data_IF_466785004928
#
_entry.id   IF_466785004928
#
_cell.length_a   1.000
_cell.length_b   1.000
_cell.length_c   1.000
_cell.angle_alpha   90.00
_cell.angle_beta   90.00
_cell.angle_gamma   90.00
#
_symmetry.space_group_name_H-M   'P 1'
#
loop_
_entity.id
_entity.type
_entity.pdbx_description
1 polymer ?
#
# COMPACT_ATOMS: atom_id res chain seq x y z
N UNK A 1 -84.66 -19.87 -6.25
CA UNK A 1 -83.76 -20.57 -6.59
C UNK A 1 -83.01 -20.04 -8.34
N UNK A 2 -81.94 -20.01 -7.59
CA UNK A 2 -80.72 -19.55 -8.38
C UNK A 2 -79.52 -19.58 -7.80
N UNK A 3 -78.33 -20.43 -8.22
CA UNK A 3 -77.58 -20.52 -7.93
C UNK A 3 -76.16 -19.66 -8.17
N UNK A 4 -75.57 -19.45 -7.52
CA UNK A 4 -74.53 -17.94 -8.54
C UNK A 4 -73.08 -18.80 -8.47
N UNK A 5 -72.64 -19.36 -9.71
CA UNK A 5 -71.66 -20.07 -9.38
C UNK A 5 -69.93 -18.69 -9.43
N UNK A 6 -69.26 -19.14 -8.46
CA UNK A 6 -68.31 -18.75 -8.02
C UNK A 6 -67.27 -19.26 -8.84
N UNK A 7 -66.40 -18.46 -9.30
CA UNK A 7 -65.02 -18.47 -10.56
C UNK A 7 -64.34 -18.40 -9.34
N UNK A 8 -63.44 -18.89 -8.79
CA UNK A 8 -62.26 -18.86 -8.22
C UNK A 8 -60.88 -18.63 -10.12
N UNK A 9 -60.07 -17.42 -9.87
CA UNK A 9 -58.84 -16.84 -10.31
C UNK A 9 -57.96 -17.84 -9.47
N UNK A 10 -57.20 -18.98 -9.69
CA UNK A 10 -56.10 -18.84 -9.09
C UNK A 10 -54.88 -18.02 -10.40
N UNK A 11 -54.39 -16.79 -8.97
CA UNK A 11 -52.94 -16.52 -9.39
C UNK A 11 -51.98 -17.43 -9.18
N UNK A 12 -51.19 -17.76 -10.70
CA UNK A 12 -49.89 -18.70 -10.21
C UNK A 12 -48.59 -17.42 -10.13
N UNK A 13 -48.11 -16.46 -9.17
CA UNK A 13 -47.16 -15.79 -9.40
C UNK A 13 -45.79 -16.76 -9.66
N UNK A 14 -45.19 -16.27 -10.90
CA UNK A 14 -44.02 -16.92 -11.48
C UNK A 14 -42.71 -15.97 -10.88
N UNK A 15 -42.04 -16.85 -9.97
CA UNK A 15 -40.96 -16.64 -9.10
C UNK A 15 -39.79 -16.22 -10.14
N UNK A 16 -39.40 -15.38 -10.84
CA UNK A 16 -38.12 -15.12 -11.63
C UNK A 16 -36.74 -14.91 -10.51
N UNK A 17 -36.14 -16.06 -10.95
CA UNK A 17 -34.99 -15.83 -9.94
C UNK A 17 -33.79 -14.91 -10.60
N UNK A 18 -34.03 -13.89 -9.52
CA UNK A 18 -32.77 -12.57 -9.33
C UNK A 18 -31.32 -13.22 -10.24
N UNK A 19 -30.61 -13.44 -11.10
CA UNK A 19 -29.19 -14.05 -11.71
C UNK A 19 -28.59 -12.59 -10.77
N UNK A 20 -27.63 -12.66 -9.42
CA UNK A 20 -27.08 -12.19 -9.26
C UNK A 20 -25.72 -12.09 -9.53
N UNK A 21 -25.40 -11.60 -10.36
CA UNK A 21 -24.06 -11.43 -11.03
C UNK A 21 -23.24 -10.85 -10.29
N UNK A 22 -22.43 -11.28 -9.51
CA UNK A 22 -21.49 -11.06 -8.71
C UNK A 22 -20.08 -11.21 -9.83
N UNK A 23 -20.01 -9.97 -9.91
CA UNK A 23 -18.72 -9.07 -10.48
C UNK A 23 -17.44 -9.55 -9.67
N UNK A 24 -16.83 -11.24 -10.09
CA UNK A 24 -15.80 -11.60 -9.23
C UNK A 24 -14.70 -10.56 -10.10
N UNK A 25 -13.75 -9.50 -9.42
CA UNK A 25 -12.83 -9.15 -9.62
C UNK A 25 -11.48 -9.81 -10.34
N UNK A 26 -10.80 -10.09 -11.65
CA UNK A 26 -10.32 -10.77 -12.05
C UNK A 26 -8.90 -10.86 -10.85
N UNK A 27 -8.79 -12.13 -10.07
CA UNK A 27 -7.79 -12.41 -9.69
C UNK A 27 -6.63 -12.68 -10.39
N UNK A 28 -5.66 -11.71 -11.31
CA UNK A 28 -4.55 -12.32 -11.76
C UNK A 28 -4.02 -13.68 -11.43
N UNK A 29 -4.39 -14.66 -12.14
CA UNK A 29 -3.63 -15.88 -12.07
C UNK A 29 -2.01 -15.83 -12.11
N UNK A 30 -1.61 -17.51 -11.08
CA UNK A 30 -0.45 -17.29 -11.15
C UNK A 30 0.34 -17.34 -12.39
N UNK A 31 0.08 -17.79 -13.45
CA UNK A 31 0.53 -17.75 -14.32
C UNK A 31 0.64 -16.47 -14.92
N UNK A 32 -0.10 -15.47 -15.15
CA UNK A 32 0.32 -13.54 -14.94
C UNK A 32 1.87 -13.35 -14.52
N UNK A 33 1.86 -13.76 -13.12
CA UNK A 33 2.96 -13.55 -12.16
C UNK A 33 4.49 -13.97 -12.44
N UNK A 34 4.00 -14.72 -13.38
CA UNK A 34 6.25 -15.49 -13.85
C UNK A 34 6.55 -14.59 -14.83
N UNK A 35 5.51 -14.18 -16.14
CA UNK A 35 5.66 -13.70 -16.84
C UNK A 35 6.43 -11.82 -16.61
N UNK A 36 6.16 -11.51 -15.45
CA UNK A 36 5.93 -9.75 -14.91
C UNK A 36 7.32 -9.34 -15.06
N UNK A 37 8.69 -10.27 -14.56
CA UNK A 37 9.75 -9.96 -14.78
C UNK A 37 10.32 -9.86 -16.36
N UNK A 38 10.11 -10.61 -17.06
CA UNK A 38 10.68 -10.65 -18.20
C UNK A 38 9.64 -9.48 -19.27
N UNK A 39 8.29 -9.03 -18.67
CA UNK A 39 7.36 -7.70 -19.83
C UNK A 39 8.26 -6.17 -19.20
N UNK A 40 8.69 -6.44 -17.43
CA UNK A 40 9.07 -5.35 -17.05
C UNK A 40 10.71 -5.17 -17.59
N UNK A 41 11.40 -6.09 -17.96
CA UNK A 41 12.88 -6.25 -18.55
C UNK A 41 12.59 -5.29 -20.25
N UNK A 42 12.15 -5.42 -20.78
CA UNK A 42 11.76 -5.01 -22.14
C UNK A 42 11.95 -3.18 -22.07
N UNK A 43 11.83 -2.70 -20.68
CA UNK A 43 12.19 -1.28 -20.37
C UNK A 43 13.45 -0.88 -20.58
N UNK A 44 13.98 -0.16 -20.91
CA UNK A 44 15.53 0.12 -21.00
C UNK A 44 16.15 0.10 -19.36
N UNK A 45 15.19 0.87 -18.57
CA UNK A 45 15.68 1.65 -17.34
C UNK A 45 15.76 0.33 -16.32
N UNK A 46 14.45 -0.84 -16.40
CA UNK A 46 14.70 -1.73 -15.96
C UNK A 46 15.51 -2.76 -16.23
N UNK A 47 16.23 -2.77 -17.20
CA UNK A 47 17.16 -3.35 -17.69
C UNK A 47 18.89 -3.13 -17.05
N UNK A 48 18.79 -1.35 -17.29
CA UNK A 48 19.98 -1.14 -16.34
C UNK A 48 19.58 -0.91 -14.93
N UNK A 49 18.46 -1.04 -13.96
CA UNK A 49 18.63 -0.94 -12.60
C UNK A 49 18.96 -3.05 -12.34
N UNK A 50 18.65 -3.49 -13.21
CA UNK A 50 18.86 -5.12 -12.98
C UNK A 50 20.43 -5.37 -13.32
N UNK A 51 20.73 -4.73 -14.68
CA UNK A 51 22.37 -5.36 -14.62
C UNK A 51 23.32 -4.42 -13.17
N UNK A 52 22.74 -3.49 -12.62
CA UNK A 52 23.30 -2.90 -11.94
C UNK A 52 22.78 -3.06 -10.45
N UNK A 53 22.01 -3.68 -9.77
CA UNK A 53 21.73 -3.99 -8.61
C UNK A 53 21.17 -5.61 -8.54
N UNK A 54 21.17 -6.20 -9.53
CA UNK A 54 20.15 -7.82 -8.95
C UNK A 54 21.04 -8.26 -8.48
N UNK A 55 23.09 -8.54 -8.60
CA UNK A 55 23.50 -9.50 -8.05
C UNK A 55 23.28 -8.61 -6.53
N UNK A 56 23.42 -7.99 -6.18
CA UNK A 56 23.75 -7.48 -4.61
C UNK A 56 22.27 -7.66 -4.30
N UNK A 57 21.75 -7.58 -4.67
CA UNK A 57 20.28 -7.40 -4.03
C UNK A 57 19.98 -8.96 -3.91
N UNK A 58 20.55 -10.39 -4.91
CA UNK A 58 20.31 -11.77 -4.71
C UNK A 58 21.43 -11.81 -3.73
N UNK A 59 22.98 -11.13 -3.51
CA UNK A 59 23.48 -11.63 -2.64
C UNK A 59 22.92 -11.57 -1.15
N UNK A 60 22.09 -10.58 -0.73
CA UNK A 60 21.69 -9.67 0.33
C UNK A 60 20.01 -10.75 0.89
N UNK A 61 19.56 -11.09 -0.41
CA UNK A 61 18.30 -12.43 0.19
C UNK A 61 18.87 -13.61 0.72
N UNK A 62 19.70 -14.45 -0.36
CA UNK A 62 20.62 -15.23 -0.04
C UNK A 62 21.37 -15.35 1.30
N UNK A 63 21.76 -14.51 1.88
CA UNK A 63 22.59 -14.39 3.31
C UNK A 63 21.07 -14.48 4.14
N UNK A 64 20.08 -13.64 3.68
CA UNK A 64 18.61 -13.65 4.67
C UNK A 64 18.23 -15.14 4.26
N UNK A 65 18.54 -15.91 3.62
CA UNK A 65 17.95 -17.39 3.39
C UNK A 65 16.60 -16.98 2.70
N UNK A 66 16.17 -16.35 1.90
CA UNK A 66 15.22 -15.93 0.80
C UNK A 66 15.78 -16.29 -0.74
N UNK A 67 14.84 -16.84 -1.12
CA UNK A 67 14.99 -16.85 -2.80
C UNK A 67 14.28 -15.89 -3.24
N UNK A 68 14.69 -15.02 -4.81
CA UNK A 68 14.11 -14.40 -5.62
C UNK A 68 12.78 -14.99 -5.63
N UNK A 69 12.65 -16.49 -6.11
CA UNK A 69 11.30 -16.95 -6.45
C UNK A 69 10.19 -17.13 -5.62
N UNK A 70 10.42 -17.05 -4.35
CA UNK A 70 9.96 -16.87 -3.43
C UNK A 70 9.77 -15.73 -2.10
N UNK A 71 9.98 -14.52 -2.71
CA UNK A 71 10.22 -13.21 -2.11
C UNK A 71 8.84 -12.59 -1.94
N UNK A 72 8.68 -12.17 -0.80
CA UNK A 72 7.38 -11.19 -0.35
C UNK A 72 8.35 -10.07 0.18
N UNK A 73 7.82 -8.77 0.01
CA UNK A 73 7.88 -7.69 0.16
C UNK A 73 7.02 -6.64 1.00
N UNK A 74 7.55 -5.74 1.67
CA UNK A 74 6.88 -4.72 2.60
C UNK A 74 7.61 -3.85 2.99
N UNK A 75 7.42 -2.42 2.36
CA UNK A 75 7.33 -0.70 3.01
C UNK A 75 7.50 -0.58 4.12
N UNK A 76 7.65 0.59 4.54
CA UNK A 76 7.49 1.18 6.00
C UNK A 76 7.82 2.18 5.94
N UNK A 77 7.16 3.05 5.88
CA UNK A 77 8.07 4.95 5.70
C UNK A 77 7.73 5.78 6.79
N UNK A 78 8.61 6.32 7.46
CA UNK A 78 8.74 7.41 8.92
C UNK A 78 9.04 8.23 8.57
N UNK A 79 8.30 9.95 8.09
CA UNK A 79 8.23 11.10 7.40
C UNK A 79 9.13 11.66 8.35
N UNK A 80 8.92 11.61 9.44
CA UNK A 80 10.01 12.72 10.64
C UNK A 80 11.21 12.18 10.44
N UNK A 81 11.51 11.13 10.57
CA UNK A 81 12.60 10.48 10.45
C UNK A 81 13.67 10.23 8.77
N UNK A 82 12.56 10.85 8.03
CA UNK A 82 13.02 10.58 6.78
C UNK A 82 13.32 9.23 5.72
N UNK A 83 12.95 8.07 6.67
CA UNK A 83 13.24 6.76 6.10
C UNK A 83 12.66 5.94 5.43
N UNK A 84 12.29 5.20 4.39
CA UNK A 84 12.26 4.14 4.25
C UNK A 84 12.49 2.47 4.06
N UNK A 85 12.10 2.19 5.04
CA UNK A 85 12.35 0.85 5.59
C UNK A 85 11.61 -0.20 4.91
N UNK A 86 12.73 -1.37 4.18
CA UNK A 86 12.14 -2.82 3.22
C UNK A 86 12.66 -3.94 4.32
N UNK A 87 11.42 -4.34 4.28
CA UNK A 87 10.81 -5.89 5.16
C UNK A 87 10.94 -6.73 4.26
N UNK A 88 11.30 -8.20 4.37
CA UNK A 88 11.28 -9.21 3.40
C UNK A 88 11.29 -10.49 3.75
N UNK A 89 10.77 -11.29 3.47
CA UNK A 89 10.10 -12.44 3.92
C UNK A 89 10.12 -13.64 2.74
N UNK A 90 10.70 -14.97 2.61
CA UNK A 90 10.09 -16.12 1.93
C UNK A 90 8.71 -16.39 2.01
N UNK A 91 8.12 -16.70 1.19
CA UNK A 91 6.69 -16.73 0.87
C UNK A 91 5.74 -17.73 1.61
N UNK A 92 6.69 -18.69 2.05
CA UNK A 92 6.36 -19.77 3.30
C UNK A 92 6.47 -19.28 4.68
N UNK A 93 7.27 -18.29 4.97
CA UNK A 93 7.29 -17.74 6.49
C UNK A 93 6.46 -16.68 6.87
N UNK A 94 5.91 -16.81 7.79
CA UNK A 94 4.77 -16.04 8.62
C UNK A 94 5.37 -14.20 8.87
N UNK A 95 6.51 -13.75 9.64
CA UNK A 95 7.39 -13.40 9.40
C UNK A 95 8.31 -12.44 8.58
N UNK A 96 8.01 -10.84 8.40
CA UNK A 96 9.13 -9.93 7.80
C UNK A 96 10.13 -9.85 8.86
N UNK A 97 11.48 -9.81 7.86
CA UNK A 97 12.49 -9.25 8.74
C UNK A 97 12.89 -7.63 7.64
N UNK A 98 13.41 -7.03 8.91
CA UNK A 98 14.44 -5.44 8.37
C UNK A 98 15.31 -5.96 7.25
N UNK A 99 15.61 -5.55 5.89
CA UNK A 99 16.73 -6.13 5.25
C UNK A 99 17.23 -4.79 5.02
N UNK A 100 16.54 -3.92 4.76
CA UNK A 100 17.19 -2.44 4.76
C UNK A 100 16.64 -1.32 4.87
N UNK A 101 16.89 0.06 5.07
CA UNK A 101 16.57 1.52 5.46
C UNK A 101 17.56 2.26 4.32
N UNK A 102 16.70 3.05 3.81
CA UNK A 102 16.78 4.11 3.08
C UNK A 102 16.37 5.48 3.58
N UNK A 103 17.51 6.66 3.37
CA UNK A 103 16.95 7.85 3.52
C UNK A 103 15.92 8.00 2.27
N UNK A 104 15.15 8.69 2.54
CA UNK A 104 13.94 9.17 1.77
C UNK A 104 14.67 10.60 1.60
N UNK A 105 14.73 11.36 0.30
CA UNK A 105 15.26 12.72 -0.17
C UNK A 105 14.75 13.99 0.31
N UNK A 106 13.92 13.82 0.14
CA UNK A 106 12.87 15.32 0.96
C UNK A 106 11.57 14.68 1.21
N UNK A 107 10.98 15.09 2.49
CA UNK A 107 9.52 15.06 2.97
C UNK A 107 8.59 16.18 3.31
N UNK A 108 7.92 16.61 1.83
CA UNK A 108 7.49 17.86 1.98
C UNK A 108 6.23 18.05 3.07
N UNK A 109 5.57 18.74 2.97
CA UNK A 109 4.68 19.60 3.77
C UNK A 109 4.84 19.00 5.16
N UNK A 110 4.76 18.97 6.16
CA UNK A 110 4.35 18.48 7.86
C UNK A 110 3.81 17.04 8.03
N UNK A 111 4.18 17.09 9.42
CA UNK A 111 3.56 16.11 9.83
C UNK A 111 1.39 15.80 10.23
N UNK A 112 1.23 15.05 9.39
CA UNK A 112 -0.49 14.58 9.30
C UNK A 112 -0.36 14.38 7.65
N UNK A 113 -1.79 13.47 7.74
CA UNK A 113 -2.00 13.18 6.35
C UNK A 113 -2.75 14.07 5.36
N UNK A 114 -2.50 13.71 3.96
CA UNK A 114 -2.43 14.20 2.93
C UNK A 114 -4.04 14.15 2.70
N UNK A 115 -4.68 15.23 2.52
CA UNK A 115 -6.08 14.88 2.79
C UNK A 115 -6.69 16.45 1.59
N UNK A 116 -6.26 17.15 0.74
CA UNK A 116 -6.46 17.79 -0.40
C UNK A 116 -5.62 18.01 -1.29
N UNK A 117 -5.86 17.92 -2.83
CA UNK A 117 -4.93 17.63 -3.68
C UNK A 117 -4.33 19.40 -4.11
N UNK A 118 -2.44 19.39 -4.07
CA UNK A 118 -2.06 20.44 -3.72
C UNK A 118 -1.78 20.70 -2.58
N UNK A 119 -1.74 20.00 -1.58
CA UNK A 119 -1.78 20.37 0.12
C UNK A 119 0.29 19.56 0.32
N UNK A 120 1.10 19.78 -0.75
CA UNK A 120 1.71 18.85 -0.94
C UNK A 120 2.20 18.23 0.61
N UNK A 121 1.29 17.58 0.80
CA UNK A 121 1.71 16.44 1.78
C UNK A 121 2.03 15.36 1.12
N UNK A 122 2.81 14.69 2.08
CA UNK A 122 2.81 12.97 2.01
C UNK A 122 1.80 12.23 2.53
N UNK A 123 1.25 11.53 1.99
CA UNK A 123 0.04 10.82 2.57
C UNK A 123 0.30 9.71 4.44
N UNK A 124 -0.45 9.70 5.09
CA UNK A 124 -0.25 8.99 5.77
C UNK A 124 -1.12 7.84 6.61
N UNK A 125 -0.85 6.26 6.33
CA UNK A 125 -1.94 5.48 6.57
C UNK A 125 -1.32 4.14 5.71
N UNK A 126 -2.01 3.03 5.37
CA UNK A 126 -1.96 1.31 5.11
C UNK A 126 -2.34 1.01 3.78
N UNK A 127 -1.12 1.63 2.86
CA UNK A 127 -1.50 1.04 1.29
C UNK A 127 -0.76 0.29 0.92
N UNK A 128 -0.77 -0.11 -0.64
CA UNK A 128 -0.18 -1.16 -0.95
C UNK A 128 0.61 -0.59 -2.41
N UNK A 129 1.64 -0.88 -2.99
CA UNK A 129 2.17 -1.16 -4.60
C UNK A 129 0.82 -0.99 -5.60
N UNK A 130 0.47 0.27 -6.06
CA UNK A 130 -0.72 -0.53 -7.27
C UNK A 130 -0.48 -0.39 -8.58
N UNK A 131 0.96 0.13 -8.76
CA UNK A 131 1.39 0.43 -9.99
C UNK A 131 3.28 0.51 -10.28
N UNK A 132 3.51 -0.22 -11.31
CA UNK A 132 5.09 -0.30 -11.59
C UNK A 132 5.24 0.83 -12.72
N UNK A 133 5.73 1.78 -12.38
CA UNK A 133 5.99 2.66 -13.47
C UNK A 133 7.14 2.79 -14.07
N UNK A 134 7.66 2.34 -15.31
CA UNK A 134 9.30 2.34 -15.39
C UNK A 134 9.73 3.36 -16.51
N UNK A 135 8.67 3.83 -17.07
CA UNK A 135 8.48 5.15 -17.91
C UNK A 135 8.38 6.68 -16.86
N UNK A 136 8.49 6.26 -16.09
CA UNK A 136 8.22 7.33 -14.65
C UNK A 136 9.86 8.85 -15.19
N UNK A 137 8.95 10.10 -15.16
CA UNK A 137 9.83 11.21 -15.39
C UNK A 137 10.98 11.14 -14.47
N UNK A 138 11.03 10.44 -12.73
CA UNK A 138 11.80 10.40 -12.04
C UNK A 138 12.16 9.04 -12.17
N UNK A 139 13.19 8.47 -13.40
CA UNK A 139 13.68 7.84 -13.93
C UNK A 139 12.99 6.27 -13.63
N UNK A 140 12.62 5.60 -12.70
CA UNK A 140 11.60 4.75 -12.10
C UNK A 140 10.11 4.80 -11.24
N UNK A 141 9.74 4.32 -10.73
CA UNK A 141 8.03 4.67 -9.64
C UNK A 141 7.72 3.66 -9.88
N UNK A 142 6.87 3.44 -8.38
CA UNK A 142 6.16 2.55 -7.73
C UNK A 142 4.72 3.58 -7.27
N UNK A 143 3.81 3.42 -7.69
CA UNK A 143 2.43 3.98 -7.31
C UNK A 143 2.03 3.20 -6.15
N UNK A 144 1.47 3.91 -5.16
CA UNK A 144 0.51 3.72 -3.84
C UNK A 144 -0.93 3.84 -3.98
N UNK A 145 -1.67 2.75 -3.82
CA UNK A 145 -3.39 3.06 -3.84
C UNK A 145 -3.98 4.19 -3.08
N UNK A 146 -3.40 5.43 -3.26
CA UNK A 146 -3.96 6.42 -2.47
C UNK A 146 -4.21 7.46 -3.59
N UNK A 147 -6.26 7.81 -3.34
CA UNK A 147 -6.62 7.90 -2.07
C UNK A 147 -6.93 6.32 -1.86
N UNK A 148 -6.55 5.81 -0.46
CA UNK A 148 -7.94 4.59 0.02
C UNK A 148 -8.93 4.80 0.52
N UNK A 149 -9.50 4.17 0.92
CA UNK A 149 -11.43 4.47 1.54
C UNK A 149 -10.93 5.66 2.88
N UNK A 150 -10.20 5.21 3.39
CA UNK A 150 -10.14 5.86 4.91
C UNK A 150 -9.86 7.79 4.44
N UNK A 151 -8.49 7.43 3.42
CA UNK A 151 -8.38 8.95 2.68
C UNK A 151 -9.56 9.77 1.82
N UNK A 152 -10.65 8.66 1.10
CA UNK A 152 -11.85 9.43 0.85
C UNK A 152 -12.90 9.63 1.56
N UNK A 153 -12.57 9.52 3.03
CA UNK A 153 -14.16 9.44 4.05
C UNK A 153 -13.47 10.80 4.99
N UNK A 154 -12.57 10.53 5.10
CA UNK A 154 -11.38 11.92 5.82
C UNK A 154 -11.56 12.58 5.18
N UNK A 155 -11.73 12.94 3.79
CA UNK A 155 -11.14 14.06 3.01
C UNK A 155 -12.70 14.74 2.99
N UNK A 156 -13.80 14.11 3.31
CA UNK A 156 -14.89 14.79 3.23
C UNK A 156 -15.42 15.21 1.29
N UNK A 157 -15.62 16.43 1.41
CA UNK A 157 -15.85 17.23 0.36
C UNK A 157 -14.97 17.86 -0.48
N UNK A 158 -13.64 17.45 0.08
CA UNK A 158 -12.33 17.86 -0.91
C UNK A 158 -11.94 16.85 -1.88
N UNK A 159 -11.10 17.19 -2.84
CA UNK A 159 -10.57 15.91 -3.49
C UNK A 159 -9.31 15.79 -3.21
N UNK A 160 -9.19 14.81 -2.46
CA UNK A 160 -7.70 14.42 -1.83
C UNK A 160 -6.96 14.03 -3.12
N UNK A 161 -6.59 14.41 -4.39
CA UNK A 161 -5.72 14.01 -5.24
C UNK A 161 -5.41 12.49 -5.36
N UNK A 162 -4.49 12.53 -6.14
CA UNK A 162 -3.88 10.96 -6.45
C UNK A 162 -2.14 10.66 -6.50
N UNK A 163 -1.86 9.87 -7.30
CA UNK A 163 -1.07 9.91 -8.13
C UNK A 163 0.55 9.92 -6.97
N UNK A 164 0.42 9.39 -6.24
CA UNK A 164 1.35 9.32 -5.11
C UNK A 164 2.50 7.95 -5.36
N UNK A 165 3.83 8.44 -5.65
CA UNK A 165 4.18 7.34 -6.18
C UNK A 165 5.95 7.46 -4.69
N UNK A 166 6.36 6.21 -4.75
CA UNK A 166 7.91 5.97 -4.14
C UNK A 166 8.83 6.30 -6.03
N UNK A 167 9.70 6.78 -6.12
CA UNK A 167 10.27 7.31 -7.18
C UNK A 167 12.04 7.64 -7.12
N UNK A 168 12.60 8.19 -7.88
CA UNK A 168 13.95 8.64 -8.27
C UNK A 168 14.12 9.92 -8.30
N UNK A 169 15.05 10.86 -8.25
CA UNK A 169 15.45 12.13 -7.91
C UNK A 169 14.82 12.64 -6.69
N UNK A 170 15.05 13.39 -6.19
CA UNK A 170 15.82 14.34 -5.06
C UNK A 170 13.93 15.09 -4.78
N UNK A 171 13.07 15.06 -5.68
CA UNK A 171 12.54 16.64 -5.82
C UNK A 171 10.90 15.87 -5.60
N UNK A 172 10.25 16.28 -4.54
CA UNK A 172 8.32 15.94 -4.24
C UNK A 172 7.74 17.12 -3.86
N UNK A 173 6.36 17.38 -4.54
CA UNK A 173 5.15 17.70 -4.08
C UNK A 173 4.30 16.85 -2.91
N UNK A 174 4.66 15.75 -2.68
CA UNK A 174 3.73 14.81 -1.83
C UNK A 174 4.48 13.50 -1.82
N UNK A 175 5.56 13.35 -3.04
CA UNK A 175 5.44 11.83 -3.50
C UNK A 175 6.48 11.43 -2.17
N UNK A 176 7.65 10.16 -2.30
CA UNK A 176 7.96 9.35 -1.68
C UNK A 176 9.51 9.66 -2.66
N UNK A 177 10.65 10.94 -2.66
CA UNK A 177 11.45 10.98 -3.71
C UNK A 177 12.72 9.86 -2.98
N UNK A 178 13.21 9.01 -3.26
CA UNK A 178 14.57 8.64 -3.85
C UNK A 178 15.81 9.01 -4.45
N UNK A 179 16.92 8.61 -3.90
CA UNK A 179 17.89 9.20 -5.22
C UNK A 179 17.90 8.03 -6.55
N UNK A 180 17.90 8.11 -7.60
CA UNK A 180 18.32 7.16 -8.56
C UNK A 180 18.42 5.77 -8.07
N UNK A 181 19.75 5.57 -7.55
CA UNK A 181 20.34 4.64 -7.01
C UNK A 181 19.87 3.85 -6.01
N UNK A 182 18.91 4.21 -5.39
CA UNK A 182 17.81 3.55 -4.75
C UNK A 182 16.93 3.18 -5.13
N UNK A 183 16.20 3.89 -6.07
CA UNK A 183 14.95 3.87 -6.47
C UNK A 183 15.23 2.51 -7.49
N UNK A 184 16.60 2.79 -7.97
CA UNK A 184 16.63 1.01 -9.02
C UNK A 184 16.50 0.07 -7.94
N UNK A 185 17.00 -0.13 -6.67
CA UNK A 185 17.19 -1.30 -5.63
C UNK A 185 15.60 -1.34 -5.33
N UNK A 186 15.30 -0.66 -4.66
CA UNK A 186 13.57 -0.93 -4.29
C UNK A 186 12.49 -1.59 -5.46
N UNK A 187 12.70 -0.91 -6.79
CA UNK A 187 12.10 -1.40 -7.84
C UNK A 187 12.19 -2.53 -7.99
N UNK A 188 13.33 -3.35 -7.91
CA UNK A 188 13.97 -4.56 -8.27
C UNK A 188 13.08 -5.58 -6.69
N UNK A 189 13.38 -4.86 -5.57
CA UNK A 189 12.95 -5.88 -4.63
C UNK A 189 11.33 -6.18 -4.83
N UNK A 190 10.22 -5.14 -5.31
CA UNK A 190 9.11 -5.03 -5.33
C UNK A 190 8.77 -5.49 -6.96
N UNK A 191 9.87 -5.88 -7.89
CA UNK A 191 9.98 -6.51 -9.45
C UNK A 191 9.70 -8.03 -8.71
N UNK A 192 10.99 -8.20 -7.97
CA UNK A 192 10.89 -9.97 -7.81
C UNK A 192 9.77 -10.54 -7.06
N UNK A 193 9.16 -9.66 -6.11
CA UNK A 193 8.32 -9.94 -5.41
C UNK A 193 6.68 -10.05 -5.75
N UNK A 194 6.66 -8.84 -7.01
CA UNK A 194 5.29 -9.52 -8.01
C UNK A 194 5.74 -10.45 -8.95
N UNK A 195 6.80 -10.69 -9.25
CA UNK A 195 7.05 -11.74 -10.13
C UNK A 195 7.09 -13.23 -9.19
N UNK A 196 7.19 -13.34 -8.06
CA UNK A 196 7.13 -14.49 -7.33
C UNK A 196 5.42 -14.51 -6.52
N UNK A 197 4.32 -13.65 -7.36
CA UNK A 197 3.00 -13.87 -6.88
C UNK A 197 2.66 -13.08 -5.96
N UNK A 198 3.62 -12.08 -5.31
CA UNK A 198 2.92 -10.99 -4.45
C UNK A 198 2.04 -9.99 -5.18
N UNK A 199 0.90 -10.12 -5.05
CA UNK A 199 -0.42 -9.17 -5.60
C UNK A 199 -0.58 -7.87 -4.86
N UNK A 200 -0.07 -8.18 -3.92
CA UNK A 200 -0.09 -6.79 -3.12
C UNK A 200 0.86 -6.77 -2.32
N UNK A 201 1.87 -5.24 -2.46
CA UNK A 201 2.86 -5.55 -1.81
C UNK A 201 2.58 -4.47 -0.80
N UNK A 202 2.20 -4.14 0.68
CA UNK A 202 2.01 -3.39 1.33
C UNK A 202 2.85 -2.16 1.48
N UNK A 203 2.08 -1.42 1.51
CA UNK A 203 3.21 0.34 1.43
C UNK A 203 2.83 0.75 3.10
N UNK A 204 3.51 1.05 4.31
CA UNK A 204 3.13 1.72 5.77
C UNK A 204 3.79 3.27 5.51
N UNK A 205 2.84 4.08 6.18
CA UNK A 205 3.56 5.34 5.84
C UNK A 205 3.18 6.21 7.13
N UNK A 206 3.91 6.18 8.10
CA UNK A 206 3.88 6.65 9.85
C UNK A 206 4.24 7.98 9.53
N UNK A 207 3.74 8.83 10.47
CA UNK A 207 4.13 10.56 10.59
C UNK A 207 5.58 10.32 11.09
N UNK A 208 6.03 9.53 12.27
CA UNK A 208 7.26 9.39 12.73
C UNK A 208 6.84 7.73 13.19
N UNK A 209 8.38 7.50 14.06
CA UNK A 209 8.37 6.06 14.56
C UNK A 209 7.33 5.90 15.72
N UNK A 210 6.04 5.17 16.11
CA UNK A 210 4.70 5.78 16.64
C UNK A 210 4.91 4.92 18.03
N UNK A 211 6.23 4.90 18.80
CA UNK A 211 6.61 4.66 19.94
C UNK A 211 5.64 5.46 21.20
N UNK A 212 5.77 5.28 22.30
CA UNK A 212 4.64 6.22 23.54
C UNK A 212 5.58 7.43 23.75
N UNK A 213 6.85 7.61 23.58
CA UNK A 213 7.63 8.46 23.74
C UNK A 213 7.58 9.80 22.97
N UNK A 214 7.41 9.45 21.91
CA UNK A 214 7.05 10.33 20.56
C UNK A 214 5.52 10.38 20.50
N UNK A 215 4.45 9.61 20.49
CA UNK A 215 3.43 9.63 20.66
C UNK A 215 2.80 10.77 21.42
N UNK A 216 3.39 10.69 22.87
CA UNK A 216 3.29 11.65 23.70
C UNK A 216 4.22 13.43 23.25
N UNK A 217 5.07 12.96 22.70
CA UNK A 217 5.91 14.61 22.31
C UNK A 217 4.74 14.97 21.57
N UNK A 218 4.33 14.37 20.42
CA UNK A 218 3.67 15.07 18.99
C UNK A 218 2.97 14.99 19.16
N UNK A 219 1.87 14.59 20.03
CA UNK A 219 0.42 15.09 20.58
C UNK A 219 0.36 15.57 21.40
N UNK A 220 1.36 16.59 22.60
CA UNK A 220 1.59 18.00 22.98
C UNK A 220 1.70 18.57 21.93
N UNK A 221 2.39 18.80 20.88
CA UNK A 221 2.79 19.54 20.11
C UNK A 221 1.34 20.08 19.07
N UNK A 222 0.64 19.10 19.00
CA UNK A 222 -0.97 18.99 18.31
C UNK A 222 -1.98 19.14 19.25
N UNK A 223 -1.76 19.66 20.45
CA UNK A 223 -3.25 19.86 21.10
C UNK A 223 -4.05 20.16 21.34
N UNK A 224 -4.04 21.30 20.34
CA UNK A 224 -5.28 22.08 19.26
C UNK A 224 -5.82 21.46 18.57
N UNK A 225 -5.62 19.98 18.06
CA UNK A 225 -5.97 19.35 16.86
C UNK A 225 -6.31 17.84 17.31
N UNK A 226 -7.38 17.61 17.79
CA UNK A 226 -8.16 16.50 18.17
C UNK A 226 -8.10 15.38 17.09
N UNK A 227 -8.44 15.88 16.23
CA UNK A 227 -8.72 15.17 14.96
C UNK A 227 -7.59 13.90 14.52
N UNK A 228 -6.51 15.08 14.30
CA UNK A 228 -5.00 14.69 13.75
C UNK A 228 -4.52 13.87 15.27
N UNK A 229 -4.49 14.14 16.37
CA UNK A 229 -4.51 12.82 17.20
C UNK A 229 -4.89 11.60 17.65
N UNK A 230 -6.41 11.66 16.95
CA UNK A 230 -7.26 10.67 16.69
C UNK A 230 -7.09 9.76 16.17
N UNK A 231 -6.23 10.17 14.75
CA UNK A 231 -5.69 9.75 13.83
C UNK A 231 -4.65 9.09 14.18
N UNK A 232 -3.80 9.32 14.79
CA UNK A 232 -2.43 8.82 14.97
C UNK A 232 -2.40 7.82 15.87
N UNK A 233 -3.74 8.22 16.76
CA UNK A 233 -3.81 6.90 18.01
C UNK A 233 -4.15 5.87 16.83
N UNK A 234 -5.08 5.64 16.09
CA UNK A 234 -5.70 4.97 14.49
C UNK A 234 -4.42 4.57 14.18
N UNK A 235 -3.54 4.89 13.84
CA UNK A 235 -2.26 4.51 13.25
C UNK A 235 -1.39 3.64 13.66
N UNK A 236 -1.39 4.36 15.29
CA UNK A 236 -0.65 3.79 16.60
C UNK A 236 -0.95 1.92 16.42
N UNK A 237 -2.11 1.74 16.68
CA UNK A 237 -2.71 0.48 16.74
C UNK A 237 -1.83 -0.73 15.37
N UNK A 238 -1.77 -0.14 14.46
CA UNK A 238 -1.77 -1.12 13.21
C UNK A 238 -0.16 -1.46 13.40
N UNK A 239 0.89 -0.03 13.67
CA UNK A 239 1.98 0.04 13.85
C UNK A 239 2.74 -0.90 15.07
N UNK A 240 1.95 -1.15 16.39
CA UNK A 240 2.16 -1.65 17.38
C UNK A 240 2.05 -3.67 16.75
N UNK A 241 0.95 -3.64 16.38
CA UNK A 241 0.57 -4.81 15.97
C UNK A 241 1.50 -5.20 14.56
N UNK A 242 2.01 -4.66 13.79
CA UNK A 242 3.06 -4.78 12.73
C UNK A 242 4.69 -5.12 13.46
N UNK A 243 4.61 -4.56 14.77
CA UNK A 243 6.14 -4.05 15.40
C UNK A 243 6.44 -5.11 16.25
N UNK A 244 4.94 -5.67 17.12
CA UNK A 244 5.19 -7.29 17.41
C UNK A 244 5.15 -8.20 17.07
N UNK A 245 4.36 -8.24 15.80
CA UNK A 245 4.50 -9.78 15.10
C UNK A 245 5.05 -9.72 13.92
N UNK A 246 5.65 -8.12 12.93
CA UNK A 246 6.42 -8.30 11.84
C UNK A 246 5.23 -9.44 10.90
N UNK A 247 4.07 -9.24 10.62
CA UNK A 247 3.18 -9.71 9.79
C UNK A 247 2.48 -8.50 8.86
N UNK A 248 2.09 -9.12 7.61
CA UNK A 248 1.31 -8.05 7.07
C UNK A 248 -0.16 -7.77 7.61
N UNK A 249 -0.52 -6.47 7.77
CA UNK A 249 -1.93 -5.97 8.36
C UNK A 249 -2.76 -6.34 7.38
N UNK A 250 -4.08 -6.91 8.02
CA UNK A 250 -5.33 -7.23 7.19
C UNK A 250 -5.98 -5.54 8.00
N UNK A 251 -6.05 -4.50 6.82
CA UNK A 251 -6.51 -3.18 7.57
C UNK A 251 -7.66 -3.06 6.95
N UNK A 252 -8.82 -2.63 7.14
CA UNK A 252 -10.44 -2.29 6.85
C UNK A 252 -10.78 -0.88 7.39
N UNK A 253 -11.16 -0.61 6.40
CA UNK A 253 -11.81 1.08 6.87
C UNK A 253 -12.98 1.18 7.69
N UNK A 254 -13.86 1.45 8.54
CA UNK A 254 -14.78 1.94 8.92
C UNK A 254 -15.76 3.01 8.52
N UNK A 255 -17.01 3.29 8.84
CA UNK A 255 -18.05 3.89 8.69
C UNK A 255 -16.90 5.51 8.55
N UNK A 256 -16.45 5.63 9.18
CA UNK A 256 -15.79 7.21 9.87
C UNK A 256 -14.20 7.28 9.56
N UNK A 257 -13.93 6.45 8.49
CA UNK A 257 -12.55 5.87 7.47
C UNK A 257 -11.27 5.90 9.02
N UNK A 258 -11.84 5.38 10.08
CA UNK A 258 -10.80 4.55 10.68
C UNK A 258 -10.16 3.17 10.14
N UNK A 259 -9.24 3.09 10.75
CA UNK A 259 -8.72 1.22 10.42
C UNK A 259 -9.46 0.53 11.09
N UNK A 260 -9.89 -0.33 11.13
CA UNK A 260 -9.95 -1.47 11.61
C UNK A 260 -8.81 -3.11 11.14
N UNK A 261 -8.70 -3.77 12.06
CA UNK A 261 -7.23 -4.27 11.85
C UNK A 261 -8.00 -5.88 12.45
N UNK A 262 -8.10 -7.11 11.42
CA UNK A 262 -8.27 -8.08 11.85
C UNK A 262 -7.24 -9.07 12.03
N UNK A 263 -7.08 -10.15 13.22
CA UNK A 263 -6.11 -10.85 12.96
C UNK A 263 -5.80 -12.04 12.65
#
# INVERSE_FOLDING_TARGET
>A
MRERLRVFFLLTAIALPMMIVGGAGAADSPASARGFLAEQLRHERVRAAYKSKNAALEKTLRQAGIQTNALNVLFVAYKAEGALELYAKSATDIRYRKLRSYAICAVPGKLGPKRQSGDEQVPEGFYHVDRFNPRSNFLLSLGINYPNAADRIKSGNKNPGGDIFIHGDCVSIGCLPMTDDKIREIYLYALHARNSGQDRIPVYIFPFRMTDANMRQYAAQNARNPALRHFWENLKQGHDLFSANARALRAAVDEHGDYVFSR
#
